data_IF_850407206984
#
_entry.id   IF_850407206984
#
_cell.length_a   1.000
_cell.length_b   1.000
_cell.length_c   1.000
_cell.angle_alpha   90.00
_cell.angle_beta   90.00
_cell.angle_gamma   90.00
#
_symmetry.space_group_name_H-M   'P 1'
#
loop_
_entity.id
_entity.type
_entity.pdbx_description
1 polymer ?
#
# COMPACT_ATOMS: atom_id res chain seq x y z
N UNK A 1 72.68 19.91 22.33
CA UNK A 1 71.03 20.45 21.63
C UNK A 1 70.63 19.31 20.21
N UNK A 2 70.28 18.53 20.95
CA UNK A 2 69.00 17.69 19.70
C UNK A 2 67.83 16.77 20.52
N UNK A 3 66.87 17.09 20.24
CA UNK A 3 65.88 16.31 21.13
C UNK A 3 65.17 15.66 20.01
N UNK A 4 65.43 14.48 20.55
CA UNK A 4 64.61 12.99 19.76
C UNK A 4 63.01 13.13 20.51
N UNK A 5 61.98 13.75 19.44
CA UNK A 5 60.89 13.57 20.04
C UNK A 5 59.86 12.12 19.40
N UNK A 6 59.66 11.82 20.55
CA UNK A 6 59.02 10.17 20.31
C UNK A 6 57.69 10.22 19.71
N UNK A 7 57.12 9.57 19.05
CA UNK A 7 55.25 10.40 18.24
C UNK A 7 54.71 9.15 18.83
N UNK A 8 53.54 9.01 20.09
CA UNK A 8 53.12 7.98 20.63
C UNK A 8 51.54 7.55 19.04
N UNK A 9 51.91 6.08 18.89
CA UNK A 9 50.76 5.59 17.70
C UNK A 9 49.38 5.60 18.40
N UNK A 10 48.36 6.50 17.85
CA UNK A 10 47.22 6.35 17.65
C UNK A 10 46.59 5.19 16.96
N UNK A 11 45.95 3.84 17.75
CA UNK A 11 45.46 3.14 17.71
C UNK A 11 44.01 3.03 17.24
N UNK A 12 44.16 3.20 15.61
CA UNK A 12 42.32 3.14 14.89
C UNK A 12 41.51 1.99 15.67
N UNK A 13 40.28 2.25 16.58
CA UNK A 13 38.99 1.20 16.96
C UNK A 13 38.24 1.49 15.74
N UNK A 14 38.59 0.15 14.81
CA UNK A 14 37.18 -0.21 13.81
C UNK A 14 35.85 -0.34 14.55
N UNK A 15 35.25 0.54 14.37
CA UNK A 15 33.65 0.90 14.97
C UNK A 15 33.24 -0.10 13.91
N UNK A 16 32.44 -1.51 14.66
CA UNK A 16 31.50 -1.75 13.67
C UNK A 16 30.45 -1.51 13.81
N UNK A 17 29.97 -0.66 12.53
CA UNK A 17 28.31 -0.59 12.34
C UNK A 17 27.68 -1.80 12.68
N UNK A 18 26.89 -1.71 13.57
CA UNK A 18 26.05 -2.62 13.53
C UNK A 18 24.94 -1.84 12.81
N UNK A 19 24.49 -2.92 11.52
CA UNK A 19 23.76 -3.06 10.59
C UNK A 19 22.04 -3.78 11.71
N UNK A 20 21.48 -1.98 11.98
CA UNK A 20 19.88 -2.45 12.08
C UNK A 20 19.55 -3.24 11.56
N UNK A 21 18.78 -4.60 11.44
CA UNK A 21 18.00 -4.67 10.45
C UNK A 21 16.70 -3.92 10.54
N UNK A 22 16.55 -3.62 9.30
CA UNK A 22 15.14 -3.05 8.15
C UNK A 22 14.23 -4.13 8.68
N UNK A 23 13.50 -3.52 9.48
CA UNK A 23 11.99 -4.48 9.53
C UNK A 23 11.66 -4.37 8.69
N UNK A 24 11.55 -5.91 8.00
CA UNK A 24 10.27 -6.63 6.89
C UNK A 24 8.83 -5.76 7.25
N UNK A 25 8.57 -4.84 6.70
CA UNK A 25 7.54 -4.14 6.61
C UNK A 25 6.24 -5.30 6.75
N UNK A 26 5.16 -5.33 6.70
CA UNK A 26 4.24 -6.44 7.11
C UNK A 26 3.17 -6.47 5.73
N UNK A 27 3.23 -7.79 5.24
CA UNK A 27 2.78 -8.10 4.02
C UNK A 27 1.18 -7.16 4.05
N UNK A 28 0.37 -6.65 2.91
CA UNK A 28 -0.53 -6.48 3.17
C UNK A 28 -1.94 -7.08 2.65
N UNK A 29 -3.11 -7.33 2.77
CA UNK A 29 -4.00 -7.63 2.03
C UNK A 29 -4.17 -6.41 1.35
N UNK A 30 -4.12 -7.25 -0.56
CA UNK A 30 -4.58 -5.95 -1.18
C UNK A 30 -6.44 -6.81 -1.59
N UNK A 31 -7.27 -5.60 -1.50
CA UNK A 31 -8.77 -5.48 -1.88
C UNK A 31 -9.24 -5.08 -2.95
N UNK A 32 -9.72 -5.54 -3.75
CA UNK A 32 -10.45 -4.84 -4.84
C UNK A 32 -11.93 -5.12 -5.01
N UNK A 33 -12.31 -3.97 -4.03
CA UNK A 33 -13.71 -3.63 -3.93
C UNK A 33 -14.49 -3.28 -4.70
N UNK A 34 -15.09 -4.43 -5.57
CA UNK A 34 -15.80 -3.56 -6.71
C UNK A 34 -17.62 -4.72 -6.66
N UNK A 35 -17.59 -4.67 -5.37
CA UNK A 35 -18.87 -4.73 -4.48
C UNK A 35 -19.70 -3.43 -4.73
N UNK A 36 -20.87 -3.46 -5.21
CA UNK A 36 -21.58 -2.42 -4.73
C UNK A 36 -22.37 -2.20 -3.07
N UNK A 37 -22.33 -0.96 -2.34
CA UNK A 37 -22.50 -1.15 -0.98
C UNK A 37 -23.98 -0.86 -1.05
N UNK A 38 -24.86 -0.28 -2.08
CA UNK A 38 -26.45 -0.83 -1.68
C UNK A 38 -26.40 -2.27 -1.83
N UNK A 39 -26.51 -2.97 -2.52
CA UNK A 39 -26.69 -4.19 -2.26
C UNK A 39 -25.27 -5.47 -1.30
N UNK A 40 -24.43 -5.12 -0.89
CA UNK A 40 -23.61 -5.70 -0.13
C UNK A 40 -22.72 -5.37 1.32
N UNK A 41 -23.89 -4.09 1.64
CA UNK A 41 -22.55 -3.36 3.11
C UNK A 41 -21.93 -4.24 3.82
N UNK A 42 -22.81 -5.52 3.98
CA UNK A 42 -22.15 -6.58 4.92
C UNK A 42 -20.18 -6.73 4.71
N UNK A 43 -19.99 -6.84 3.39
CA UNK A 43 -18.88 -6.98 2.88
C UNK A 43 -18.21 -6.19 2.98
N UNK A 44 -18.39 -4.84 3.07
CA UNK A 44 -17.29 -3.52 3.54
C UNK A 44 -17.23 -3.85 4.56
N UNK A 45 -17.75 -3.72 5.42
CA UNK A 45 -17.69 -4.13 7.24
C UNK A 45 -17.50 -5.04 7.57
N UNK A 46 -17.19 -5.85 7.33
CA UNK A 46 -15.98 -7.38 7.21
C UNK A 46 -14.52 -6.93 6.65
N UNK A 47 -14.31 -6.01 5.45
CA UNK A 47 -13.02 -4.92 5.88
C UNK A 47 -12.71 -3.99 6.23
N UNK A 48 -13.45 -3.61 7.05
CA UNK A 48 -13.47 -2.46 7.55
C UNK A 48 -13.26 -2.35 8.47
N UNK A 49 -13.71 -3.93 9.43
CA UNK A 49 -13.36 -4.47 10.66
C UNK A 49 -12.08 -5.26 10.76
N UNK A 50 -11.64 -5.73 9.68
CA UNK A 50 -10.21 -6.11 9.28
C UNK A 50 -8.99 -4.75 9.52
N UNK A 51 -9.16 -3.89 8.80
CA UNK A 51 -8.12 -2.48 8.82
C UNK A 51 -8.28 -2.12 10.35
N UNK A 52 -9.44 -2.09 10.94
CA UNK A 52 -9.83 -1.62 12.36
C UNK A 52 -9.28 -2.95 13.45
N UNK A 53 -8.66 -3.99 13.05
CA UNK A 53 -7.83 -4.71 13.90
C UNK A 53 -6.27 -4.40 13.81
N UNK A 54 -5.83 -3.48 12.78
CA UNK A 54 -4.69 -3.13 12.43
C UNK A 54 -3.96 -4.31 11.74
N UNK A 55 -4.91 -4.87 10.87
CA UNK A 55 -4.26 -5.60 9.80
C UNK A 55 -3.92 -4.54 8.53
N UNK A 56 -2.86 -4.72 8.07
CA UNK A 56 -2.77 -3.58 7.01
C UNK A 56 -3.57 -3.85 5.94
N UNK A 57 -4.30 -3.75 5.09
CA UNK A 57 -5.43 -3.18 4.00
C UNK A 57 -5.32 -2.05 3.34
N UNK A 58 -4.96 -2.81 1.36
CA UNK A 58 -5.12 -1.87 0.50
C UNK A 58 -6.71 -2.12 0.01
N UNK A 59 -7.30 -1.00 -0.15
CA UNK A 59 -8.52 -0.95 -0.59
C UNK A 59 -8.50 -0.75 -2.34
N UNK A 60 -8.47 -1.34 -3.05
CA UNK A 60 -8.82 -0.83 -4.47
C UNK A 60 -10.60 -0.30 -4.63
N UNK A 61 -11.24 0.89 -4.55
CA UNK A 61 -12.25 0.96 -4.94
C UNK A 61 -12.70 0.99 -6.40
N UNK A 62 -13.80 0.59 -6.79
CA UNK A 62 -14.14 1.00 -8.30
C UNK A 62 -15.65 0.57 -8.34
N UNK A 63 -15.93 2.06 -8.62
CA UNK A 63 -17.37 2.07 -8.51
C UNK A 63 -18.33 1.49 -9.68
N UNK A 64 -17.51 2.20 -11.01
CA UNK A 64 -17.86 1.94 -12.00
C UNK A 64 -16.70 1.71 -13.37
N UNK A 65 -16.28 0.98 -12.96
CA UNK A 65 -14.80 1.21 -13.84
C UNK A 65 -14.24 2.35 -13.77
N UNK A 66 -13.76 2.41 -12.41
CA UNK A 66 -13.83 3.89 -12.09
C UNK A 66 -14.45 4.51 -10.99
N UNK A 67 -14.90 6.31 -11.27
CA UNK A 67 -15.02 6.80 -10.30
C UNK A 67 -16.77 6.92 -10.36
N UNK A 68 -17.48 6.38 -11.64
CA UNK A 68 -18.35 6.50 -12.13
C UNK A 68 -18.04 7.93 -13.38
N UNK A 69 -19.50 8.72 -13.80
CA UNK A 69 -19.86 10.15 -14.54
C UNK A 69 -20.84 10.74 -13.88
N UNK A 70 -20.34 11.90 -13.95
CA UNK A 70 -21.20 13.42 -13.85
C UNK A 70 -22.68 12.89 -14.73
N UNK A 71 -23.29 12.45 -13.71
CA UNK A 71 -24.99 11.79 -14.09
C UNK A 71 -25.02 10.53 -14.05
N UNK A 72 -24.60 9.72 -13.23
CA UNK A 72 -24.67 8.37 -12.90
C UNK A 72 -24.78 8.40 -11.48
N UNK A 73 -25.73 9.27 -10.99
CA UNK A 73 -25.35 9.76 -9.35
C UNK A 73 -24.27 8.83 -8.81
N UNK A 74 -23.21 8.70 -9.15
CA UNK A 74 -21.89 8.51 -8.10
C UNK A 74 -20.77 9.42 -7.57
N UNK A 75 -20.46 9.44 -6.84
CA UNK A 75 -20.83 8.58 -5.74
C UNK A 75 -22.25 8.61 -5.02
N UNK A 76 -22.43 7.92 -4.75
CA UNK A 76 -24.19 8.06 -4.19
C UNK A 76 -23.99 7.94 -2.28
N UNK A 77 -24.76 7.86 -2.06
CA UNK A 77 -24.69 7.90 -0.26
C UNK A 77 -23.95 6.70 -0.08
N UNK A 78 -24.36 5.32 -0.33
CA UNK A 78 -24.33 4.11 0.09
C UNK A 78 -22.49 4.03 -0.25
N UNK A 79 -22.44 4.74 -1.23
CA UNK A 79 -20.68 4.93 -1.49
C UNK A 79 -20.28 5.71 -0.92
N UNK A 80 -20.10 6.80 -0.54
CA UNK A 80 -20.00 7.72 0.37
C UNK A 80 -19.73 7.48 1.64
N UNK A 81 -21.03 6.85 2.24
CA UNK A 81 -21.02 6.05 3.92
C UNK A 81 -19.73 4.83 3.61
N UNK A 82 -19.65 3.77 2.49
CA UNK A 82 -19.10 2.95 2.35
C UNK A 82 -17.27 3.75 2.52
N UNK A 83 -17.06 4.75 1.91
CA UNK A 83 -15.82 5.09 1.35
C UNK A 83 -15.11 5.33 3.08
N UNK A 84 -16.50 6.43 3.72
CA UNK A 84 -15.99 6.57 5.24
C UNK A 84 -15.72 6.27 5.90
N UNK A 85 -16.35 4.87 6.28
CA UNK A 85 -16.36 3.70 6.96
C UNK A 85 -14.66 2.82 6.69
N UNK A 86 -14.36 2.73 5.26
CA UNK A 86 -12.91 2.48 5.46
C UNK A 86 -11.93 3.23 5.62
N UNK A 87 -11.97 4.80 5.73
CA UNK A 87 -11.11 5.50 5.66
C UNK A 87 -10.80 5.59 7.17
N UNK A 88 -12.31 5.99 8.12
CA UNK A 88 -12.18 5.60 9.56
C UNK A 88 -11.62 4.59 10.23
N UNK A 89 -11.92 3.51 9.61
CA UNK A 89 -11.17 2.06 9.67
C UNK A 89 -9.56 1.28 9.67
N UNK A 90 -8.67 2.95 9.21
CA UNK A 90 -7.38 2.41 8.60
C UNK A 90 -7.03 2.02 7.74
N UNK A 91 -7.55 1.58 6.50
CA UNK A 91 -7.71 1.20 5.47
C UNK A 91 -7.14 2.06 4.83
N UNK A 92 -5.93 1.35 3.72
CA UNK A 92 -5.65 2.32 2.05
C UNK A 92 -6.37 2.25 1.58
N UNK A 93 -6.37 3.62 0.83
CA UNK A 93 -7.74 3.75 -0.16
C UNK A 93 -6.85 3.74 -1.20
N UNK A 94 -7.23 3.18 -2.68
CA UNK A 94 -7.00 4.04 -3.76
C UNK A 94 -8.03 3.61 -4.75
N UNK A 95 -8.03 4.65 -5.64
CA UNK A 95 -9.00 5.10 -6.61
C UNK A 95 -8.67 3.88 -8.26
N UNK A 96 -9.26 3.41 -8.30
CA UNK A 96 -9.54 2.20 -9.71
C UNK A 96 -9.15 3.41 -10.87
N UNK A 97 -8.62 3.54 -11.72
CA UNK A 97 -8.10 3.71 -13.03
C UNK A 97 -7.78 2.61 -14.08
N UNK A 98 -9.07 2.77 -14.84
CA UNK A 98 -8.86 2.12 -16.10
C UNK A 98 -7.32 2.81 -17.38
N UNK A 99 -6.32 2.16 -17.71
CA UNK A 99 -5.77 2.73 -18.52
C UNK A 99 -5.68 2.00 -20.08
N UNK A 100 -6.95 0.92 -20.18
CA UNK A 100 -7.25 0.46 -21.17
C UNK A 100 -5.94 -0.60 -22.91
N UNK A 101 -5.51 -1.29 -21.58
CA UNK A 101 -4.01 -2.21 -22.06
C UNK A 101 -4.41 -2.73 -23.37
N UNK A 102 -3.21 -2.18 -24.30
CA UNK A 102 -3.13 -2.86 -25.98
C UNK A 102 -4.25 -3.33 -26.66
N UNK A 103 -5.41 -2.98 -26.30
CA UNK A 103 -6.59 -3.41 -27.19
C UNK A 103 -7.07 -2.46 -28.42
N UNK A 104 -6.75 -3.36 -29.38
CA UNK A 104 -7.39 -2.99 -30.38
C UNK A 104 -8.53 -2.18 -30.85
N UNK A 105 -9.57 -3.27 -29.50
CA UNK A 105 -10.71 -2.91 -29.53
C UNK A 105 -11.13 -2.95 -28.05
N UNK A 106 -11.52 -1.99 -27.56
CA UNK A 106 -11.64 -1.85 -25.76
C UNK A 106 -12.64 -0.74 -25.70
N UNK A 107 -14.14 -2.05 -25.69
CA UNK A 107 -15.43 -0.70 -25.40
C UNK A 107 -15.59 0.51 -25.98
N UNK A 108 -16.41 0.04 -27.41
CA UNK A 108 -17.92 0.10 -27.70
C UNK A 108 -18.94 -0.14 -26.85
N UNK A 109 -18.90 0.58 -26.24
CA UNK A 109 -20.44 0.34 -25.89
C UNK A 109 -20.74 1.51 -26.05
N UNK A 110 -21.77 1.36 -26.93
CA UNK A 110 -22.50 2.49 -28.04
C UNK A 110 -23.59 3.44 -27.19
N UNK A 111 -23.99 3.24 -25.53
CA UNK A 111 -24.23 3.88 -24.77
C UNK A 111 -23.27 4.76 -23.74
N UNK A 112 -22.21 4.76 -23.92
CA UNK A 112 -20.93 5.41 -23.29
C UNK A 112 -19.84 5.78 -24.02
N UNK A 113 -20.35 7.17 -24.67
CA UNK A 113 -19.14 7.78 -25.74
C UNK A 113 -17.96 8.29 -25.18
N UNK A 114 -16.99 7.47 -24.12
CA UNK A 114 -15.76 7.89 -23.48
C UNK A 114 -14.85 6.75 -24.89
N UNK A 115 -15.49 5.82 -25.05
CA UNK A 115 -13.89 4.95 -25.54
C UNK A 115 -13.85 4.71 -26.96
N UNK A 116 -15.04 5.24 -27.44
CA UNK A 116 -15.00 4.73 -28.88
C UNK A 116 -14.42 5.88 -29.95
N UNK A 117 -13.07 6.05 -29.33
CA UNK A 117 -11.84 6.58 -30.29
C UNK A 117 -10.58 5.99 -29.87
N UNK A 118 -10.22 5.27 -30.75
CA UNK A 118 -8.88 4.94 -30.62
C UNK A 118 -8.16 5.63 -29.57
N UNK A 119 -7.61 4.84 -28.82
CA UNK A 119 -6.71 5.21 -27.91
C UNK A 119 -5.52 4.44 -28.38
N UNK A 120 -4.46 5.00 -29.80
CA UNK A 120 -3.73 4.50 -29.81
C UNK A 120 -2.61 5.94 -30.24
N UNK A 121 -2.64 6.99 -29.33
CA UNK A 121 -1.88 8.25 -29.36
C UNK A 121 -1.78 8.73 -27.74
N UNK A 122 -0.72 8.74 -27.38
CA UNK A 122 -0.01 9.31 -26.23
C UNK A 122 -0.72 10.31 -25.85
N UNK A 123 -1.51 11.76 -26.88
CA UNK A 123 -1.69 12.60 -26.01
C UNK A 123 -3.12 12.93 -25.46
N UNK A 124 -4.02 12.12 -26.03
CA UNK A 124 -5.42 12.40 -25.77
C UNK A 124 -6.01 11.30 -24.26
N UNK A 125 -5.58 10.12 -24.61
CA UNK A 125 -5.81 9.19 -23.45
C UNK A 125 -5.53 9.89 -21.79
N UNK A 126 -3.99 10.28 -22.00
CA UNK A 126 -3.58 10.84 -20.78
C UNK A 126 -4.58 12.06 -20.09
N UNK A 127 -5.55 12.58 -20.75
CA UNK A 127 -6.45 13.61 -20.47
C UNK A 127 -7.59 13.16 -19.78
N UNK A 128 -8.26 12.02 -20.18
CA UNK A 128 -9.48 10.94 -19.99
C UNK A 128 -8.90 10.54 -18.33
N UNK A 129 -7.48 9.80 -18.73
CA UNK A 129 -6.92 9.03 -17.07
C UNK A 129 -7.00 10.45 -16.19
N UNK A 130 -6.71 11.38 -16.79
CA UNK A 130 -6.17 12.76 -15.43
C UNK A 130 -7.79 12.83 -14.98
N UNK A 131 -8.93 13.32 -15.94
CA UNK A 131 -10.21 13.14 -15.35
C UNK A 131 -10.69 12.62 -14.75
N UNK A 132 -10.57 11.49 -14.81
CA UNK A 132 -10.71 10.54 -13.69
C UNK A 132 -10.08 10.59 -12.29
N UNK A 133 -8.59 10.58 -12.35
CA UNK A 133 -8.02 10.64 -11.22
C UNK A 133 -8.62 11.97 -10.05
N UNK A 134 -8.41 12.96 -11.25
CA UNK A 134 -9.42 14.34 -10.95
C UNK A 134 -10.64 13.77 -10.11
N UNK A 135 -11.59 13.42 -10.63
CA UNK A 135 -12.56 13.03 -10.41
C UNK A 135 -12.73 12.11 -8.87
N UNK A 136 -12.26 10.80 -8.95
CA UNK A 136 -11.66 10.28 -7.83
C UNK A 136 -11.44 11.37 -7.01
N UNK A 137 -10.17 12.48 -6.82
CA UNK A 137 -10.03 13.25 -5.86
C UNK A 137 -11.02 14.61 -5.44
N UNK A 138 -12.11 14.59 -5.88
CA UNK A 138 -12.46 15.66 -6.17
C UNK A 138 -13.80 15.53 -5.73
N UNK A 139 -14.82 14.45 -6.27
CA UNK A 139 -15.85 14.47 -6.62
C UNK A 139 -16.16 13.02 -5.21
N UNK A 140 -15.04 12.60 -5.27
CA UNK A 140 -15.16 11.03 -4.38
C UNK A 140 -14.75 11.74 -2.85
N UNK A 141 -14.81 13.51 -2.68
CA UNK A 141 -14.06 14.06 -1.20
C UNK A 141 -15.08 13.53 0.18
N UNK A 142 -15.18 13.22 0.40
CA UNK A 142 -15.72 12.98 2.39
C UNK A 142 -15.48 14.16 3.08
N UNK A 143 -16.98 14.96 2.95
CA UNK A 143 -16.93 15.91 3.94
C UNK A 143 -15.73 17.45 3.44
N UNK A 144 -15.17 17.09 2.22
CA UNK A 144 -14.40 17.93 1.32
C UNK A 144 -12.98 17.78 1.56
N UNK A 145 -13.00 16.56 1.74
CA UNK A 145 -11.46 16.10 2.34
C UNK A 145 -10.99 14.76 1.64
N UNK A 146 -10.04 14.83 0.34
CA UNK A 146 -9.90 13.71 -0.45
C UNK A 146 -9.39 12.42 0.47
N UNK A 147 -10.12 11.56 0.27
CA UNK A 147 -9.96 10.31 1.11
C UNK A 147 -9.07 9.15 0.66
N UNK A 148 -8.58 9.35 -0.47
CA UNK A 148 -7.80 8.41 -1.40
C UNK A 148 -6.11 8.47 -1.08
N UNK A 149 -5.25 7.59 -0.88
CA UNK A 149 -4.37 7.85 -0.75
C UNK A 149 -3.26 7.21 -1.85
N UNK A 150 -4.23 7.04 -2.88
CA UNK A 150 -3.50 6.60 -4.06
C UNK A 150 -4.26 6.48 -5.35
N UNK A 151 -3.70 5.51 -6.51
CA UNK A 151 -4.53 5.34 -7.68
C UNK A 151 -3.78 3.89 -7.76
N UNK A 152 -4.57 2.80 -8.46
CA UNK A 152 -4.16 1.83 -8.75
C UNK A 152 -5.21 1.59 -10.44
N UNK A 153 -3.50 2.20 -11.52
CA UNK A 153 -3.70 1.61 -12.54
C UNK A 153 -3.97 0.24 -13.46
N UNK A 154 -5.22 -0.11 -13.50
CA UNK A 154 -5.13 -1.62 -14.38
C UNK A 154 -5.09 -1.11 -15.77
N UNK A 155 -4.61 -2.78 -16.74
CA UNK A 155 -5.02 -2.54 -17.60
C UNK A 155 -3.21 -2.29 -18.24
N UNK A 156 -2.55 -2.05 -17.14
CA UNK A 156 -1.04 -1.92 -17.72
C UNK A 156 -0.63 -2.39 -19.41
N UNK A 157 -0.51 -1.72 -20.48
CA UNK A 157 -0.10 -2.30 -21.21
C UNK A 157 1.70 -1.83 -20.92
N UNK A 158 2.31 -3.38 -19.92
CA UNK A 158 3.58 -3.23 -19.65
C UNK A 158 4.79 -3.47 -21.11
N UNK A 159 4.29 -2.69 -21.87
CA UNK A 159 5.61 -2.90 -23.26
C UNK A 159 6.63 -2.03 -23.07
N UNK A 160 8.17 -2.08 -23.66
CA UNK A 160 8.87 -0.56 -23.67
C UNK A 160 8.50 0.28 -24.25
N UNK A 161 7.85 0.21 -25.32
CA UNK A 161 7.54 1.56 -25.83
C UNK A 161 6.07 2.24 -25.03
N UNK A 162 5.21 2.17 -24.05
CA UNK A 162 5.05 2.73 -23.23
C UNK A 162 5.08 2.85 -21.96
N UNK A 163 6.21 2.72 -22.02
CA UNK A 163 7.22 2.77 -20.23
C UNK A 163 6.76 4.58 -20.02
N UNK A 164 7.29 5.26 -20.59
CA UNK A 164 7.31 6.86 -20.61
C UNK A 164 5.76 7.25 -19.80
N UNK A 165 4.92 6.86 -20.86
CA UNK A 165 3.12 6.88 -20.50
C UNK A 165 3.42 6.69 -19.48
N UNK A 166 3.37 5.14 -18.85
CA UNK A 166 2.86 5.05 -17.63
C UNK A 166 4.32 6.05 -16.13
N UNK A 167 5.49 5.83 -16.71
CA UNK A 167 6.00 7.17 -15.49
C UNK A 167 5.51 8.29 -15.56
N UNK A 168 4.61 9.21 -16.91
CA UNK A 168 4.02 10.45 -16.78
C UNK A 168 2.89 10.24 -15.88
N UNK A 169 1.62 9.07 -16.04
CA UNK A 169 0.67 9.07 -15.61
C UNK A 169 1.01 8.81 -13.75
N UNK A 170 2.15 7.98 -13.09
CA UNK A 170 3.08 8.14 -12.06
C UNK A 170 3.20 8.52 -11.67
N UNK A 171 3.91 10.12 -12.42
CA UNK A 171 3.99 11.23 -11.48
C UNK A 171 2.64 12.81 -12.05
N UNK A 172 1.93 12.65 -12.46
CA UNK A 172 0.37 12.84 -12.58
C UNK A 172 0.23 12.56 -11.16
N UNK A 173 -0.14 11.54 -10.72
CA UNK A 173 -0.89 10.44 -9.50
C UNK A 173 -0.02 11.62 -8.12
N UNK A 174 0.96 11.69 -8.80
CA UNK A 174 1.95 12.22 -7.28
C UNK A 174 1.88 13.82 -7.15
N UNK A 175 1.42 15.06 -8.33
CA UNK A 175 1.74 15.94 -7.87
C UNK A 175 0.81 16.58 -8.72
N UNK A 176 -0.35 15.93 -9.30
CA UNK A 176 -1.61 16.80 -9.77
C UNK A 176 -2.87 17.26 -9.29
N UNK A 177 -2.94 15.76 -8.57
CA UNK A 177 -4.37 15.47 -8.25
C UNK A 177 -4.72 16.26 -6.49
N UNK A 178 -5.37 16.96 -6.64
CA UNK A 178 -5.46 17.58 -5.51
C UNK A 178 -4.24 18.91 -4.92
N UNK A 179 -3.23 19.49 -5.53
CA UNK A 179 -2.64 20.73 -5.22
C UNK A 179 -1.23 20.14 -4.03
N UNK A 180 -0.92 20.97 -3.45
CA UNK A 180 0.63 21.26 -3.43
C UNK A 180 0.99 20.25 -1.56
N UNK A 181 -0.14 19.42 -1.46
CA UNK A 181 -0.05 18.53 -0.06
C UNK A 181 -0.07 16.84 -0.40
N UNK A 182 0.31 16.35 -1.45
CA UNK A 182 0.40 15.21 -1.73
C UNK A 182 1.21 14.05 -2.28
N UNK A 183 2.68 15.01 -1.87
CA UNK A 183 3.47 14.18 -2.73
C UNK A 183 3.54 12.28 -1.95
N UNK A 184 2.68 11.85 -1.16
CA UNK A 184 2.98 10.32 -0.54
C UNK A 184 1.42 9.75 -0.89
N UNK A 185 0.87 10.54 -2.36
CA UNK A 185 0.07 9.18 -3.16
C UNK A 185 1.11 8.01 -3.87
N UNK A 186 0.33 7.03 -3.21
CA UNK A 186 0.46 5.51 -3.68
C UNK A 186 0.37 5.34 -5.20
N UNK A 187 1.19 4.68 -5.84
CA UNK A 187 0.69 4.06 -7.42
C UNK A 187 0.82 2.55 -7.56
N UNK A 188 -0.14 2.04 -7.66
CA UNK A 188 -0.47 0.75 -7.93
C UNK A 188 -0.50 0.55 -9.42
N UNK A 189 0.23 -0.41 -10.12
CA UNK A 189 0.39 -0.38 -11.65
C UNK A 189 -0.28 -2.24 -11.99
N UNK A 190 -1.18 -2.70 -12.57
CA UNK A 190 -1.41 -3.62 -12.69
C UNK A 190 -1.44 -4.49 -14.20
N UNK A 191 -0.78 -4.77 -14.32
CA UNK A 191 -0.51 -5.53 -16.27
C UNK A 191 -0.87 -6.58 -16.14
N UNK A 192 -1.69 -7.46 -14.82
CA UNK A 192 -1.74 -8.70 -15.31
C UNK A 192 -1.07 -10.16 -14.93
N UNK A 193 0.28 -9.16 -15.17
CA UNK A 193 1.82 -10.06 -15.10
C UNK A 193 2.85 -9.58 -15.28
N UNK A 194 4.16 -10.19 -15.32
CA UNK A 194 5.64 -9.17 -15.52
C UNK A 194 5.30 -8.76 -16.57
N UNK A 195 5.71 -7.19 -16.79
CA UNK A 195 6.47 -6.57 -18.32
C UNK A 195 7.27 -7.53 -19.20
N UNK A 196 7.80 -8.41 -19.03
CA UNK A 196 8.46 -9.07 -20.02
C UNK A 196 7.43 -10.18 -20.70
N UNK A 197 6.23 -10.49 -20.44
CA UNK A 197 5.36 -11.38 -20.43
C UNK A 197 5.08 -10.09 -21.92
N UNK A 198 4.65 -8.82 -21.45
CA UNK A 198 4.49 -8.13 -22.73
C UNK A 198 5.49 -7.20 -23.50
N UNK A 199 6.77 -7.68 -23.24
CA UNK A 199 7.93 -7.23 -24.11
C UNK A 199 8.25 -5.83 -23.81
N UNK A 200 8.00 -5.95 -22.47
CA UNK A 200 8.95 -4.42 -21.42
C UNK A 200 10.27 -5.23 -20.61
N UNK A 201 10.63 -4.12 -19.82
CA UNK A 201 11.54 -4.78 -18.46
C UNK A 201 10.92 -4.77 -17.55
N UNK A 202 10.73 -5.59 -16.73
CA UNK A 202 10.14 -5.75 -15.38
C UNK A 202 10.13 -4.46 -14.61
N UNK A 203 11.68 -4.58 -14.44
CA UNK A 203 12.75 -3.55 -13.49
C UNK A 203 12.05 -1.87 -13.62
N UNK A 204 11.87 -1.81 -15.16
CA UNK A 204 11.42 -0.31 -15.33
C UNK A 204 10.41 -0.22 -15.34
N UNK A 205 9.20 -0.98 -14.91
CA UNK A 205 8.12 -0.89 -14.56
C UNK A 205 7.48 -0.99 -12.97
N UNK A 206 8.41 -1.93 -12.44
CA UNK A 206 8.62 -1.91 -10.56
C UNK A 206 8.88 -0.40 -10.22
N UNK A 207 10.25 0.40 -10.78
CA UNK A 207 10.59 1.64 -10.48
C UNK A 207 9.65 2.80 -10.73
N UNK A 208 8.93 2.51 -11.88
CA UNK A 208 7.39 3.27 -12.01
C UNK A 208 6.40 3.98 -10.73
N UNK A 209 6.25 2.92 -10.13
CA UNK A 209 5.30 2.87 -9.12
C UNK A 209 5.20 2.00 -7.40
N UNK A 210 4.83 2.66 -6.47
CA UNK A 210 4.67 1.88 -4.89
C UNK A 210 4.60 0.58 -5.34
N UNK A 211 4.21 0.25 -5.97
CA UNK A 211 3.91 -1.41 -6.22
C UNK A 211 2.96 -2.00 -7.61
N UNK A 212 3.33 -2.98 -7.54
CA UNK A 212 3.34 -3.57 -9.07
C UNK A 212 2.74 -4.91 -8.99
N UNK A 213 1.59 -4.93 -9.62
CA UNK A 213 1.11 -6.51 -9.91
C UNK A 213 1.71 -7.21 -10.71
N UNK A 214 2.29 -8.12 -10.23
CA UNK A 214 3.15 -9.23 -10.83
C UNK A 214 2.79 -10.07 -11.23
N UNK A 215 1.17 -10.78 -10.62
CA UNK A 215 0.46 -12.05 -11.55
C UNK A 215 -0.70 -11.47 -11.13
N UNK A 216 -1.77 -11.42 -12.07
CA UNK A 216 -3.05 -11.63 -11.67
C UNK A 216 -3.67 -12.75 -12.13
N UNK A 217 -3.88 -13.68 -11.54
CA UNK A 217 -4.30 -15.32 -12.05
C UNK A 217 -4.92 -15.95 -10.96
N UNK A 218 -5.71 -17.26 -11.83
CA UNK A 218 -5.24 -18.48 -10.63
C UNK A 218 -4.80 -19.03 -10.01
N UNK A 219 -5.62 -19.28 -8.50
CA UNK A 219 -4.98 -19.85 -7.47
C UNK A 219 -4.13 -20.74 -7.63
N UNK A 220 -4.51 -21.39 -8.70
CA UNK A 220 -4.01 -22.71 -9.35
C UNK A 220 -2.85 -22.45 -10.40
N UNK A 221 -2.86 -20.88 -10.87
CA UNK A 221 -1.40 -21.11 -11.41
C UNK A 221 -0.28 -20.07 -10.86
N UNK A 222 -0.93 -19.31 -9.74
CA UNK A 222 0.05 -18.90 -8.42
C UNK A 222 0.77 -19.66 -8.01
N UNK A 223 0.14 -21.23 -7.67
CA UNK A 223 0.74 -21.83 -7.14
C UNK A 223 2.41 -22.49 -7.60
N UNK A 224 2.10 -22.45 -9.38
CA UNK A 224 3.17 -23.24 -10.16
C UNK A 224 3.97 -21.37 -10.76
N UNK A 225 3.73 -20.85 -10.00
CA UNK A 225 4.25 -19.28 -10.50
C UNK A 225 5.01 -18.91 -9.91
N UNK A 226 6.76 -19.04 -10.35
CA UNK A 226 7.91 -18.03 -9.56
C UNK A 226 8.16 -16.76 -9.62
N UNK A 227 8.39 -15.61 -8.86
CA UNK A 227 8.50 -14.39 -9.16
C UNK A 227 9.56 -14.21 -9.63
N UNK A 228 9.76 -13.17 -10.60
CA UNK A 228 10.85 -13.83 -11.87
C UNK A 228 12.32 -12.77 -11.07
N UNK A 229 13.57 -13.96 -11.34
CA UNK A 229 14.19 -13.93 -10.99
C UNK A 229 14.84 -12.16 -10.76
N UNK A 230 14.90 -11.22 -11.87
CA UNK A 230 14.91 -10.15 -12.22
C UNK A 230 14.52 -8.88 -11.11
N UNK A 231 13.58 -9.77 -10.47
CA UNK A 231 12.81 -9.11 -9.00
C UNK A 231 12.75 -9.66 -7.94
N UNK A 232 14.03 -10.77 -7.49
CA UNK A 232 14.15 -11.05 -6.64
C UNK A 232 15.00 -9.63 -5.27
N UNK A 233 15.29 -8.75 -6.12
CA UNK A 233 16.53 -7.58 -5.49
C UNK A 233 15.38 -6.67 -4.91
N UNK A 234 14.47 -6.83 -5.68
CA UNK A 234 13.18 -5.61 -4.67
C UNK A 234 12.99 -5.29 -3.87
N UNK A 235 12.44 -4.48 -2.60
CA UNK A 235 11.71 -4.93 -1.92
C UNK A 235 10.69 -5.44 -1.38
N UNK A 236 10.47 -6.24 -0.59
CA UNK A 236 8.97 -6.77 -0.81
C UNK A 236 7.75 -6.31 -0.99
N UNK A 237 7.23 -5.27 -0.59
CA UNK A 237 6.18 -3.92 -0.64
C UNK A 237 6.30 -3.64 -2.24
N UNK A 238 7.22 -3.55 -2.88
CA UNK A 238 6.67 -3.14 -4.52
C UNK A 238 6.17 -4.54 -5.38
N UNK A 239 6.28 -5.57 -4.79
CA UNK A 239 5.78 -6.86 -5.59
C UNK A 239 4.40 -7.23 -4.79
N UNK A 240 3.07 -7.26 -5.83
CA UNK A 240 1.88 -7.47 -5.27
C UNK A 240 1.35 -9.24 -5.96
N UNK A 241 0.77 -10.19 -5.69
CA UNK A 241 -0.37 -10.80 -6.01
C UNK A 241 -1.71 -11.04 -5.81
N UNK A 242 -2.69 -11.31 -7.25
CA UNK A 242 -3.98 -10.96 -7.11
C UNK A 242 -4.04 -12.55 -7.30
N UNK A 243 -4.19 -13.39 -6.53
CA UNK A 243 -4.81 -14.83 -6.67
C UNK A 243 -6.57 -14.71 -6.69
N UNK A 244 -7.26 -15.14 -7.87
CA UNK A 244 -8.22 -15.23 -7.74
C UNK A 244 -8.75 -17.07 -8.43
N UNK A 245 -10.28 -17.29 -8.14
CA UNK A 245 -10.68 -18.41 -8.48
C UNK A 245 -10.21 -19.64 -7.77
N UNK A 246 -9.89 -18.81 -6.53
CA UNK A 246 -8.74 -20.46 -5.72
C UNK A 246 -10.14 -20.84 -4.64
N UNK A 247 -9.44 -21.99 -4.88
CA UNK A 247 -10.09 -23.22 -3.88
C UNK A 247 -10.34 -22.65 -2.14
N UNK A 248 -10.84 -22.69 -1.42
CA UNK A 248 -10.85 -22.82 0.11
C UNK A 248 -9.49 -23.91 0.64
N UNK A 249 -9.18 -24.68 0.29
CA UNK A 249 -7.97 -25.93 1.03
C UNK A 249 -6.49 -25.15 0.46
N UNK A 250 -7.04 -24.05 -0.68
CA UNK A 250 -5.48 -23.98 -1.16
C UNK A 250 -5.16 -22.45 -0.66
N UNK A 251 -5.24 -21.75 0.51
CA UNK A 251 -5.44 -20.44 0.94
C UNK A 251 -4.22 -20.35 1.80
N UNK A 252 -4.52 -21.43 2.58
CA UNK A 252 -3.08 -21.30 4.07
C UNK A 252 -2.00 -21.75 3.19
N UNK A 253 -1.96 -22.85 1.65
CA UNK A 253 -0.75 -23.25 0.94
C UNK A 253 -0.37 -21.62 0.41
N UNK A 254 -1.04 -21.09 -0.12
CA UNK A 254 -0.76 -19.89 -0.80
C UNK A 254 -0.31 -18.60 0.01
N UNK A 255 -0.92 -18.47 0.53
CA UNK A 255 -0.43 -17.20 2.04
C UNK A 255 0.92 -18.03 2.29
N UNK A 256 1.40 -19.25 2.57
CA UNK A 256 2.70 -19.44 2.65
C UNK A 256 3.36 -19.41 1.86
N UNK A 257 3.14 -19.70 0.48
CA UNK A 257 4.15 -19.10 -0.46
C UNK A 257 4.14 -17.84 -0.63
N UNK A 258 3.62 -16.59 -0.43
CA UNK A 258 3.58 -15.48 -0.57
C UNK A 258 4.75 -14.92 0.60
N UNK A 259 4.57 -15.07 1.98
CA UNK A 259 5.05 -15.49 2.87
C UNK A 259 6.77 -15.39 2.37
N UNK A 260 7.00 -16.66 2.07
CA UNK A 260 8.33 -17.65 1.46
C UNK A 260 9.34 -16.82 0.04
N UNK A 261 7.57 -15.80 -0.28
CA UNK A 261 8.77 -14.95 -1.61
C UNK A 261 8.45 -13.91 -1.19
N UNK A 262 8.38 -13.44 0.05
CA UNK A 262 8.29 -11.96 0.44
C UNK A 262 7.22 -11.12 0.01
N UNK A 263 6.05 -11.12 -0.35
CA UNK A 263 5.78 -10.31 -0.92
C UNK A 263 5.16 -9.07 -0.33
N UNK A 264 4.80 -8.33 -0.76
CA UNK A 264 3.84 -7.02 0.22
C UNK A 264 3.15 -6.93 0.00
N UNK A 265 2.31 -7.40 -1.02
CA UNK A 265 0.64 -7.13 -1.36
C UNK A 265 0.24 -9.00 -1.58
N UNK A 266 -0.74 -9.32 -1.30
CA UNK A 266 -1.71 -10.68 -1.67
C UNK A 266 -3.24 -10.40 -1.59
N UNK A 267 -3.47 -10.96 -2.87
CA UNK A 267 -5.21 -11.13 -2.69
C UNK A 267 -5.16 -12.36 -2.80
N UNK A 268 -6.32 -12.98 -2.17
CA UNK A 268 -6.98 -14.42 -2.37
C UNK A 268 -8.17 -14.41 -2.68
N UNK A 269 -8.89 -14.83 -3.38
CA UNK A 269 -10.44 -15.50 -3.61
C UNK A 269 -11.18 -16.22 -4.33
N UNK A 270 -12.47 -16.53 -3.66
CA UNK A 270 -13.18 -17.16 -4.62
C UNK A 270 -13.84 -17.02 -5.98
N UNK A 271 -13.85 -15.96 -5.87
CA UNK A 271 -14.51 -15.11 -7.22
C UNK A 271 -13.32 -14.96 -8.49
N UNK A 272 -13.67 -15.20 -9.64
CA UNK A 272 -12.98 -14.92 -10.99
C UNK A 272 -13.19 -12.91 -11.09
N UNK A 273 -14.33 -12.29 -10.96
CA UNK A 273 -14.94 -10.97 -11.12
C UNK A 273 -15.02 -9.78 -9.61
N UNK A 274 -14.72 -11.00 -8.04
CA UNK A 274 -14.55 -10.16 -6.76
C UNK A 274 -16.14 -9.58 -6.61
N UNK A 275 -16.98 -10.54 -7.16
CA UNK A 275 -18.44 -10.12 -7.20
C UNK A 275 -19.05 -10.90 -5.77
N UNK A 276 -18.41 -11.78 -5.54
CA UNK A 276 -18.90 -12.63 -4.08
C UNK A 276 -17.35 -13.19 -3.46
N UNK A 277 -17.53 -12.88 -1.92
CA UNK A 277 -16.10 -13.99 -2.24
C UNK A 277 -16.28 -14.23 -0.67
N UNK A 278 -16.74 -15.52 -0.33
CA UNK A 278 -16.39 -16.62 0.33
C UNK A 278 -15.49 -16.68 1.24
N UNK A 279 -14.41 -16.60 1.20
CA UNK A 279 -13.04 -17.09 1.34
C UNK A 279 -12.41 -15.94 1.71
N UNK A 280 -12.78 -14.57 2.55
CA UNK A 280 -12.66 -13.60 2.99
C UNK A 280 -11.94 -13.63 4.47
N UNK A 281 -13.02 -14.25 5.11
CA UNK A 281 -12.93 -14.36 6.76
C UNK A 281 -11.42 -15.48 6.66
N UNK A 282 -11.56 -16.43 5.94
CA UNK A 282 -10.68 -17.58 6.17
C UNK A 282 -9.02 -16.84 5.68
N UNK A 283 -8.80 -16.51 4.59
CA UNK A 283 -7.80 -15.52 3.95
C UNK A 283 -7.45 -14.16 5.06
N UNK A 284 -8.01 -13.15 5.25
CA UNK A 284 -7.69 -12.65 6.64
C UNK A 284 -7.18 -13.28 7.81
N UNK A 285 -7.65 -14.05 8.32
CA UNK A 285 -7.56 -14.94 9.27
C UNK A 285 -6.24 -15.78 8.85
N UNK A 286 -5.66 -16.33 7.61
CA UNK A 286 -4.76 -16.73 7.09
C UNK A 286 -3.50 -15.27 7.50
N UNK A 287 -3.69 -14.07 6.98
CA UNK A 287 -2.67 -13.50 6.69
C UNK A 287 -2.22 -12.09 8.13
N UNK A 288 -3.33 -12.35 9.23
CA UNK A 288 -3.40 -11.88 10.44
C UNK A 288 -2.07 -11.76 11.36
N UNK A 289 -1.33 -13.29 11.28
CA UNK A 289 -0.48 -13.38 12.16
C UNK A 289 1.12 -12.70 11.26
N UNK A 290 0.84 -12.61 10.19
CA UNK A 290 2.22 -12.34 9.23
C UNK A 290 1.97 -10.60 8.88
N UNK A 291 0.92 -9.94 9.23
CA UNK A 291 0.21 -8.53 9.39
C UNK A 291 1.07 -7.88 10.86
N UNK A 292 0.62 -8.50 11.90
CA UNK A 292 1.44 -7.93 12.85
C UNK A 292 3.01 -7.92 13.01
N UNK A 293 3.26 -6.30 12.73
CA UNK A 293 4.97 -6.10 13.08
C UNK A 293 5.17 -6.51 14.54
N UNK A 294 6.27 -7.77 13.90
CA UNK A 294 7.15 -7.74 15.26
C UNK A 294 8.68 -7.25 15.38
N UNK A 295 7.97 -5.89 15.85
CA UNK A 295 9.35 -5.19 16.55
C UNK A 295 8.90 -4.62 18.30
N UNK A 296 9.21 -5.88 18.79
CA UNK A 296 9.09 -5.59 20.01
C UNK A 296 9.73 -6.65 20.61
N UNK A 297 11.36 -6.68 20.03
CA UNK A 297 12.48 -7.64 20.78
C UNK A 297 12.55 -6.52 22.20
N UNK A 298 12.12 -7.09 23.37
CA UNK A 298 12.45 -6.95 24.58
C UNK A 298 13.66 -7.23 24.78
N UNK A 299 14.67 -6.10 24.79
CA UNK A 299 16.14 -6.17 24.84
C UNK A 299 16.43 -5.89 26.36
N UNK A 300 16.30 -6.54 27.42
CA UNK A 300 16.28 -6.64 29.05
C UNK A 300 17.62 -6.92 29.27
N UNK A 301 18.60 -5.49 28.84
CA UNK A 301 20.06 -5.45 29.14
C UNK A 301 19.75 -6.11 30.76
N UNK A 302 20.55 -6.79 31.34
CA UNK A 302 20.60 -7.48 32.44
C UNK A 302 21.38 -5.93 33.38
N UNK A 303 20.65 -5.29 34.37
CA UNK A 303 21.42 -4.34 34.92
C UNK A 303 22.27 -5.13 36.08
N UNK A 304 23.24 -4.46 36.22
CA UNK A 304 24.29 -4.80 37.75
C UNK A 304 23.71 -4.94 38.48
N UNK A 305 24.70 -5.13 39.82
CA UNK A 305 23.49 -6.19 41.19
C UNK A 305 23.61 -5.25 41.97
N UNK A 306 23.38 -3.65 41.37
CA UNK A 306 22.66 -2.50 42.19
C UNK A 306 20.98 -1.89 41.71
N UNK A 307 20.09 -2.73 41.32
CA UNK A 307 18.72 -2.33 40.97
C UNK A 307 17.95 -2.64 41.91
N UNK A 308 17.29 -1.95 42.88
CA UNK A 308 16.31 -2.30 43.65
C UNK A 308 14.77 -2.38 43.41
N UNK A 309 13.99 -3.57 44.22
CA UNK A 309 12.66 -3.66 43.75
C UNK A 309 12.02 -2.82 43.74
N UNK A 310 11.77 -2.22 41.83
CA UNK A 310 10.46 -1.72 41.71
C UNK A 310 9.73 -2.19 40.47
N UNK A 311 8.44 -1.91 40.44
CA UNK A 311 7.31 -2.33 39.50
C UNK A 311 7.54 -2.48 38.53
N UNK A 312 7.69 -3.24 37.02
CA UNK A 312 7.61 -2.72 35.69
C UNK A 312 6.58 -1.89 35.59
N UNK A 313 6.46 -0.51 35.38
CA UNK A 313 6.07 0.45 34.78
C UNK A 313 6.51 1.53 33.95
N UNK A 314 6.74 1.50 32.55
CA UNK A 314 6.78 2.41 31.60
C UNK A 314 8.65 2.76 30.87
N UNK A 315 9.17 1.86 30.00
CA UNK A 315 10.46 2.33 29.79
C UNK A 315 10.09 3.53 29.36
N UNK A 316 11.32 4.54 30.09
CA UNK A 316 11.91 5.74 29.55
C UNK A 316 13.32 5.59 29.07
N UNK A 317 13.32 5.67 27.60
CA UNK A 317 14.83 5.93 27.05
C UNK A 317 14.81 7.27 26.83
N UNK A 318 16.08 8.12 27.99
CA UNK A 318 16.53 8.90 27.92
C UNK A 318 17.50 9.37 27.21
N UNK A 319 16.74 9.85 25.57
CA UNK A 319 18.20 10.58 24.91
C UNK A 319 18.20 11.55 25.48
N UNK A 320 19.29 13.06 25.74
CA UNK A 320 19.14 14.41 25.95
C UNK A 320 19.07 15.14 25.28
N UNK A 321 17.98 15.78 25.19
CA UNK A 321 17.24 16.40 24.37
C UNK A 321 15.42 16.51 23.81
N UNK A 322 14.74 14.89 24.03
CA UNK A 322 13.80 14.85 24.02
C UNK A 322 13.29 14.15 24.89
N UNK A 323 12.04 14.65 25.32
CA UNK A 323 10.58 13.82 26.10
C UNK A 323 9.34 13.55 24.77
N UNK A 324 9.04 12.04 25.05
CA UNK A 324 8.01 11.21 24.87
C UNK A 324 7.18 10.87 25.41
N UNK A 325 5.64 11.64 25.73
CA UNK A 325 4.78 11.43 26.71
C UNK A 325 3.73 10.64 25.69
N UNK A 326 3.39 9.03 26.10
CA UNK A 326 2.76 8.74 25.39
C UNK A 326 1.42 8.43 26.39
N UNK A 327 0.23 8.84 26.20
CA UNK A 327 -1.12 9.06 26.54
C UNK A 327 -1.78 7.71 26.42
N UNK A 328 -1.69 6.97 27.06
CA UNK A 328 -2.62 5.78 26.79
C UNK A 328 -4.06 5.74 26.53
N UNK A 329 -4.90 6.96 26.47
CA UNK A 329 -6.33 6.54 26.15
C UNK A 329 -6.57 7.60 24.72
N UNK A 330 -5.47 7.64 23.52
CA UNK A 330 -5.86 8.69 22.52
C UNK A 330 -4.95 8.05 21.77
N UNK A 331 -5.22 7.71 20.11
CA UNK A 331 -4.52 6.62 19.05
C UNK A 331 -3.56 8.27 18.60
N UNK A 332 -2.45 8.20 18.30
CA UNK A 332 -1.74 9.08 17.61
C UNK A 332 -1.89 10.43 17.22
N UNK A 333 -1.15 11.48 17.55
CA UNK A 333 -1.03 12.91 17.20
C UNK A 333 0.53 12.80 17.77
N UNK A 334 1.17 13.68 16.83
CA UNK A 334 2.47 14.18 17.21
C UNK A 334 2.45 15.71 16.82
N UNK A 335 2.72 15.94 18.28
CA UNK A 335 2.88 17.59 17.83
C UNK A 335 4.05 18.00 19.03
N UNK A 336 5.07 19.19 17.64
CA UNK A 336 6.38 19.18 17.82
C UNK A 336 6.58 20.44 18.68
N UNK A 337 6.43 20.45 20.24
CA UNK A 337 6.21 21.33 20.83
C UNK A 337 7.91 21.56 21.54
N UNK A 338 9.10 22.90 21.77
CA UNK A 338 9.94 22.93 22.22
C UNK A 338 9.77 23.28 23.84
N UNK A 339 10.23 22.34 24.69
CA UNK A 339 9.98 22.91 26.03
C UNK A 339 10.73 24.00 26.57
N UNK A 340 10.23 25.19 27.10
CA UNK A 340 10.68 25.60 27.68
C UNK A 340 9.89 25.96 28.85
N UNK A 341 10.95 25.83 30.06
CA UNK A 341 11.21 25.86 31.78
C UNK A 341 10.07 26.65 31.79
N UNK A 342 8.60 26.25 32.58
CA UNK A 342 7.89 26.75 33.91
C UNK A 342 8.04 26.18 35.19
N UNK A 343 8.49 26.88 36.65
CA UNK A 343 8.98 27.00 37.54
C UNK A 343 7.54 26.46 38.51
N UNK A 344 7.79 25.46 39.00
CA UNK A 344 6.85 25.06 39.88
C UNK A 344 6.67 25.72 41.19
N UNK A 345 5.58 26.19 41.08
CA UNK A 345 5.35 26.93 43.15
C UNK A 345 4.20 25.78 42.94
N UNK A 346 4.04 25.45 44.32
CA UNK A 346 3.30 24.15 45.23
C UNK A 346 2.06 24.51 45.37
N UNK A 347 1.59 22.97 46.13
CA UNK A 347 0.11 22.35 46.49
C UNK A 347 -1.03 22.08 45.61
#
# INVERSE_FOLDING_TARGET
>A
MSRTTIIPAAALAAGLISLIPTSAEAASIVRPMYLNPNTNLAAWQEVADTCASGTPVTVVLNAHNGPGFSGDNLPDVAYEDAVRLLDESGCTLLGYVATGGNSPAARIDPTHTKYEQECFGVNDCIWDIYDEMNRWANEWAVDGQPRLDGFFFDEVNASSANQAFYQVLAALARYYVNGPAMADHLVMLNAGGPASWFGGDNRAYVDIADSYVVLEQTGEVYKGFDIPVDLEDYAPEKLVVLAHSTPANDIAELVGKAEAEELGGLMITSDAWHQSDTHWAAFAEAMAPKCTAEAFIDYCVNPGPYAWQGQCLGITTIIPDFCIVVDPSHACYYEYAQCHEVPFASF
#
